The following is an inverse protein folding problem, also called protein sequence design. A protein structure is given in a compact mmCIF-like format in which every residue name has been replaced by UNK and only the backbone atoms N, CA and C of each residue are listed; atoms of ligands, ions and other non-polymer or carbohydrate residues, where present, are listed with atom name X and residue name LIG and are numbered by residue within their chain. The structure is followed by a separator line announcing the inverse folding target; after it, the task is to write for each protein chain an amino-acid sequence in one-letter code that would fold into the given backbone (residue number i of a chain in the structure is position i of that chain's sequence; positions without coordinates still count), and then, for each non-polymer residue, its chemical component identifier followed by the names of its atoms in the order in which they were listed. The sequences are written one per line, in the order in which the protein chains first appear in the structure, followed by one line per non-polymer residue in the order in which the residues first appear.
data_IF_124428237553
#
_entry.id   IF_124428237553
#
_cell.length_a   1.000
_cell.length_b   1.000
_cell.length_c   1.000
_cell.angle_alpha   90.00
_cell.angle_beta   90.00
_cell.angle_gamma   90.00
#
_symmetry.space_group_name_H-M   'P 1'
#
loop_
_entity.id
_entity.type
_entity.pdbx_description
1 polymer ?
#
# COMPACT_ATOMS: atom_id res chain seq x y z
N UNK A 1 11.94 16.82 -24.07
CA UNK A 1 12.45 16.35 -22.74
C UNK A 1 11.67 16.65 -21.25
N UNK A 2 11.01 18.19 -21.49
CA UNK A 2 10.32 18.84 -20.35
C UNK A 2 8.82 17.75 -19.80
N UNK A 3 8.27 17.80 -20.75
CA UNK A 3 7.50 17.00 -21.35
C UNK A 3 6.83 15.35 -20.56
N UNK A 4 7.97 14.66 -20.78
CA UNK A 4 8.30 13.27 -20.73
C UNK A 4 8.56 13.39 -19.35
N UNK A 5 9.28 14.48 -18.91
CA UNK A 5 9.64 14.23 -17.31
C UNK A 5 8.27 14.62 -16.33
N UNK A 6 7.44 15.56 -17.03
CA UNK A 6 6.21 15.96 -16.17
C UNK A 6 5.04 14.91 -16.22
N UNK A 7 5.30 14.28 -17.26
CA UNK A 7 4.88 12.39 -17.52
C UNK A 7 4.80 11.86 -16.18
N UNK A 8 6.09 11.54 -16.14
CA UNK A 8 6.55 10.39 -15.19
C UNK A 8 6.32 11.13 -14.01
N UNK A 9 6.47 11.94 -13.31
CA UNK A 9 6.17 12.91 -12.40
C UNK A 9 4.49 12.70 -12.24
N UNK A 10 3.68 12.90 -12.58
CA UNK A 10 2.28 12.95 -12.97
C UNK A 10 1.89 11.02 -12.32
N UNK A 11 2.85 9.95 -13.11
CA UNK A 11 2.74 9.04 -12.60
C UNK A 11 3.07 8.44 -11.23
N UNK A 12 4.08 8.90 -11.07
CA UNK A 12 4.15 8.79 -9.55
C UNK A 12 4.04 9.00 -8.48
N UNK A 13 2.83 10.68 -8.84
CA UNK A 13 2.19 10.69 -8.02
C UNK A 13 0.66 10.28 -7.67
N UNK A 14 0.34 9.48 -9.13
CA UNK A 14 -0.92 8.37 -8.84
C UNK A 14 -0.89 7.61 -8.41
N UNK A 15 0.51 6.79 -8.23
CA UNK A 15 0.99 5.20 -7.90
C UNK A 15 1.29 5.68 -5.96
N UNK A 16 2.11 7.00 -6.06
CA UNK A 16 2.04 7.41 -4.55
C UNK A 16 0.48 7.90 -3.66
N UNK A 17 -0.74 8.14 -4.55
CA UNK A 17 -1.95 8.43 -4.29
C UNK A 17 -2.68 6.84 -4.09
N UNK A 18 -2.35 5.95 -5.23
CA UNK A 18 -2.97 4.78 -4.70
C UNK A 18 -2.18 3.67 -3.64
N UNK A 19 -0.87 3.62 -3.58
CA UNK A 19 -0.32 3.45 -2.47
C UNK A 19 -0.58 4.10 -1.10
N UNK A 20 -0.98 4.92 -1.12
CA UNK A 20 -1.83 5.67 0.42
C UNK A 20 -2.96 5.23 0.66
N UNK A 21 -3.85 5.28 -0.26
CA UNK A 21 -5.09 5.21 -0.43
C UNK A 21 -5.21 3.38 0.26
N UNK A 22 -4.65 2.40 -0.13
CA UNK A 22 -4.63 0.89 -0.51
C UNK A 22 -4.48 1.13 1.58
N UNK A 23 -3.29 1.77 1.81
CA UNK A 23 -3.03 1.79 3.36
C UNK A 23 -3.59 2.63 4.34
N UNK A 24 -4.44 3.63 3.71
CA UNK A 24 -5.95 3.91 4.59
C UNK A 24 -6.92 3.00 4.54
N UNK A 25 -6.88 2.23 3.62
CA UNK A 25 -8.47 0.94 3.42
C UNK A 25 -7.72 0.24 4.38
N UNK A 26 -6.18 -0.56 4.66
CA UNK A 26 -5.94 -1.44 5.53
C UNK A 26 -5.80 -0.94 6.95
N UNK A 27 -5.70 0.40 7.46
CA UNK A 27 -6.08 0.83 8.05
C UNK A 27 -6.96 1.02 9.25
N UNK A 28 -8.26 0.93 8.41
CA UNK A 28 -9.62 1.29 8.81
C UNK A 28 -10.38 0.09 9.75
N UNK A 29 -9.78 -0.79 9.60
CA UNK A 29 -9.85 -2.64 10.11
C UNK A 29 -9.55 -2.21 11.27
N UNK A 30 -10.60 -2.59 11.94
CA UNK A 30 -10.05 -2.57 13.60
C UNK A 30 -10.92 -3.81 14.37
N UNK A 31 -9.55 -4.93 14.96
CA UNK A 31 -9.98 -5.99 15.32
C UNK A 31 -10.40 -5.43 17.36
N UNK A 32 -11.61 -6.25 17.64
CA UNK A 32 -11.93 -5.94 19.21
C UNK A 32 -10.64 -7.01 19.97
N UNK A 33 -10.86 -6.42 21.21
CA UNK A 33 -9.83 -6.62 22.27
C UNK A 33 -10.34 -7.93 22.68
N UNK A 34 -9.94 -9.20 22.26
CA UNK A 34 -9.87 -10.84 23.41
C UNK A 34 -9.75 -10.90 24.48
N UNK A 35 -10.78 -10.87 25.60
CA UNK A 35 -10.54 -10.91 26.81
C UNK A 35 -9.79 -12.69 27.40
N UNK A 36 -9.15 -12.72 28.20
CA UNK A 36 -8.47 -13.73 29.12
C UNK A 36 -9.32 -14.54 29.39
N UNK A 37 -10.56 -14.47 30.02
CA UNK A 37 -11.64 -15.45 30.13
C UNK A 37 -12.60 -15.46 29.10
N UNK A 38 -12.82 -15.21 27.70
CA UNK A 38 -13.32 -15.44 26.87
C UNK A 38 -13.00 -16.13 26.07
N UNK A 39 -14.11 -17.59 25.73
CA UNK A 39 -13.75 -18.76 25.35
C UNK A 39 -13.89 -18.50 23.48
N UNK A 40 -13.04 -18.60 22.91
CA UNK A 40 -13.40 -18.46 21.22
C UNK A 40 -13.78 -19.65 20.49
N UNK A 41 -14.52 -19.69 19.50
CA UNK A 41 -14.94 -21.03 19.04
C UNK A 41 -14.32 -21.16 17.84
N UNK A 42 -14.10 -21.43 16.85
CA UNK A 42 -13.73 -21.91 15.68
C UNK A 42 -14.29 -20.76 14.84
N UNK A 43 -15.83 -20.58 14.64
CA UNK A 43 -16.32 -19.68 13.81
C UNK A 43 -15.56 -18.23 14.00
N UNK A 44 -15.24 -17.67 15.33
CA UNK A 44 -14.63 -16.50 15.79
C UNK A 44 -13.05 -16.60 15.33
N UNK A 45 -12.36 -17.62 15.54
CA UNK A 45 -11.06 -17.84 14.95
C UNK A 45 -11.24 -17.51 13.24
N UNK A 46 -12.14 -18.06 12.52
CA UNK A 46 -12.11 -17.99 11.20
C UNK A 46 -12.10 -16.28 10.98
N UNK A 47 -13.07 -15.69 11.49
CA UNK A 47 -13.37 -14.00 11.63
C UNK A 47 -12.39 -13.37 11.50
N UNK A 48 -11.51 -13.77 12.44
CA UNK A 48 -10.21 -12.80 13.30
C UNK A 48 -9.37 -13.47 11.43
N UNK A 49 -8.78 -14.55 11.36
CA UNK A 49 -7.95 -15.04 9.85
C UNK A 49 -8.38 -14.16 9.06
N UNK A 50 -9.75 -14.23 8.73
CA UNK A 50 -10.33 -13.57 7.07
C UNK A 50 -10.00 -12.09 7.77
N UNK A 51 -10.32 -11.51 8.63
CA UNK A 51 -10.12 -9.92 8.93
C UNK A 51 -8.69 -9.55 8.43
N UNK A 52 -7.65 -10.50 9.25
CA UNK A 52 -6.73 -10.66 9.27
C UNK A 52 -5.81 -10.45 7.74
N UNK A 53 -6.30 -11.45 6.78
CA UNK A 53 -5.74 -11.79 5.50
C UNK A 53 -6.53 -10.58 4.57
N UNK A 54 -6.99 -10.04 4.63
CA UNK A 54 -7.89 -8.98 3.94
C UNK A 54 -6.81 -7.66 4.33
N UNK A 55 -6.52 -7.48 5.48
CA UNK A 55 -5.59 -6.23 6.01
C UNK A 55 -4.48 -6.86 5.01
N UNK A 56 -3.41 -7.60 4.79
CA UNK A 56 -2.64 -8.19 4.83
C UNK A 56 -2.49 -7.93 2.83
N UNK A 57 -3.72 -8.77 2.48
CA UNK A 57 -3.75 -8.15 0.96
C UNK A 57 -3.67 -6.93 0.46
N UNK A 58 -4.53 -5.78 1.61
CA UNK A 58 -4.54 -4.26 1.56
C UNK A 58 -3.08 -3.90 1.49
N UNK A 59 -2.35 -4.49 2.47
CA UNK A 59 -1.22 -4.14 2.67
C UNK A 59 -0.51 -4.39 1.54
N UNK A 60 0.10 -5.71 0.91
CA UNK A 60 0.51 -6.26 -0.20
C UNK A 60 0.27 -5.07 -1.04
N UNK A 61 -0.95 -4.75 -1.42
CA UNK A 61 -1.15 -4.11 -2.91
C UNK A 61 -0.79 -2.81 -2.63
N UNK A 62 -0.38 -2.21 -1.44
CA UNK A 62 -0.04 -0.71 -1.23
C UNK A 62 1.76 -0.54 -1.33
N UNK A 63 2.30 -2.03 -0.87
CA UNK A 63 3.43 -1.82 -0.85
C UNK A 63 4.02 -2.13 -2.40
N UNK A 64 2.79 -2.53 -3.39
CA UNK A 64 3.49 -2.72 -4.89
C UNK A 64 3.49 -1.56 -5.26
N UNK A 65 2.60 -0.53 -5.22
CA UNK A 65 2.14 0.54 -5.87
C UNK A 65 3.39 1.66 -5.25
N UNK A 66 3.72 1.74 -3.74
CA UNK A 66 4.75 2.33 -3.16
C UNK A 66 6.32 1.48 -3.93
N UNK A 67 6.17 0.58 -4.11
CA UNK A 67 7.39 0.01 -4.75
C UNK A 67 7.87 0.11 -6.47
N UNK A 68 7.25 0.09 -7.18
CA UNK A 68 6.71 0.64 -8.52
C UNK A 68 6.57 2.92 -8.37
N UNK A 69 6.15 3.20 -7.69
CA UNK A 69 6.75 4.55 -7.26
C UNK A 69 8.15 4.94 -7.10
N UNK A 70 8.77 4.48 -6.32
CA UNK A 70 10.05 4.23 -5.97
C UNK A 70 11.17 3.76 -7.02
N UNK A 71 10.80 2.99 -7.84
CA UNK A 71 11.45 2.49 -9.22
C UNK A 71 11.30 3.68 -10.11
N UNK A 72 10.49 4.07 -10.49
CA UNK A 72 10.44 4.91 -11.17
C UNK A 72 10.93 6.34 -11.07
N UNK A 73 10.84 6.61 -9.80
CA UNK A 73 11.29 8.39 -9.59
C UNK A 73 12.68 7.82 -9.22
N UNK A 74 13.43 6.93 -8.50
CA UNK A 74 14.98 6.64 -9.03
C UNK A 74 15.76 6.92 -10.37
N UNK A 75 14.31 6.26 -12.06
CA UNK A 75 14.89 6.24 -13.13
C UNK A 75 14.86 7.31 -13.53
N UNK A 76 13.50 8.54 -12.73
CA UNK A 76 12.78 9.62 -13.47
C UNK A 76 14.23 10.87 -12.78
N UNK A 77 14.89 10.31 -11.49
CA UNK A 77 15.89 10.93 -11.03
C UNK A 77 17.37 10.85 -11.83
N UNK A 78 17.60 9.73 -12.33
CA UNK A 78 18.53 9.52 -12.97
C UNK A 78 18.87 9.58 -14.24
N UNK A 79 17.23 9.51 -15.82
CA UNK A 79 17.11 10.14 -16.59
C UNK A 79 17.29 11.84 -16.42
N UNK A 80 17.00 12.61 -15.16
CA UNK A 80 17.34 14.27 -15.03
C UNK A 80 18.67 13.89 -15.24
N UNK A 81 19.63 13.69 -14.15
CA UNK A 81 21.19 13.48 -13.72
C UNK A 81 21.62 13.53 -15.09
N UNK A 82 21.32 12.63 -16.10
CA UNK A 82 22.46 12.41 -17.36
C UNK A 82 21.99 13.73 -18.56
N UNK A 83 20.90 14.17 -18.46
CA UNK A 83 20.30 15.64 -19.38
C UNK A 83 20.95 16.80 -19.02
N UNK A 84 21.24 16.77 -17.77
CA UNK A 84 21.70 18.08 -16.93
C UNK A 84 23.30 18.06 -17.40
#
# INVERSE_FOLDING_TARGET
MRTMLQLIDIVIAMLAATSAWYWWLASRQRLRRVSRREELDAGDINRIVTALNRTQIMNARAALYASAMAILAAARMLIQAWLD
#
